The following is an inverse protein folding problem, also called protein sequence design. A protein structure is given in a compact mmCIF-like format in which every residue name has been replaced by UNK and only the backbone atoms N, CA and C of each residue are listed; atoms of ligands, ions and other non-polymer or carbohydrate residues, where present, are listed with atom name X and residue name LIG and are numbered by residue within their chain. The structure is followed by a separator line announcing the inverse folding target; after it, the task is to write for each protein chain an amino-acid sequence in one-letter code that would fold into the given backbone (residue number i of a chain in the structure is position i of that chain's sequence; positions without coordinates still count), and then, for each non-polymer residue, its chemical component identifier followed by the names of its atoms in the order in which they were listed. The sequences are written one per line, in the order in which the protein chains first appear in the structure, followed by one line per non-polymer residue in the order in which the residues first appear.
data_IF_289153915449
#
_entry.id   IF_289153915449
#
_cell.length_a   1.000
_cell.length_b   1.000
_cell.length_c   1.000
_cell.angle_alpha   90.00
_cell.angle_beta   90.00
_cell.angle_gamma   90.00
#
_symmetry.space_group_name_H-M   'P 1'
#
loop_
_entity.id
_entity.type
_entity.pdbx_description
1 polymer ?
#
# COMPACT_ATOMS: atom_id res chain seq x y z
N UNK A 1 31.45 12.11 -4.14
CA UNK A 1 31.40 12.31 -5.58
C UNK A 1 31.78 11.01 -6.07
N UNK A 2 31.28 10.40 -7.17
CA UNK A 2 31.70 8.96 -7.70
C UNK A 2 32.99 9.19 -8.07
N UNK A 3 33.13 8.70 -9.23
CA UNK A 3 34.04 8.28 -9.88
C UNK A 3 34.06 9.07 -11.53
N UNK A 4 33.13 8.90 -12.15
CA UNK A 4 32.07 9.42 -12.89
C UNK A 4 31.87 11.39 -12.84
N UNK A 5 31.70 11.56 -11.20
CA UNK A 5 31.33 12.91 -11.12
C UNK A 5 32.71 13.67 -11.16
N UNK A 6 33.61 12.89 -10.64
CA UNK A 6 35.39 13.40 -10.11
C UNK A 6 35.62 13.71 -11.54
N UNK A 7 35.79 12.90 -12.49
CA UNK A 7 36.04 13.22 -14.41
C UNK A 7 35.26 14.12 -14.59
N UNK A 8 33.65 14.20 -14.91
CA UNK A 8 33.15 15.34 -15.39
C UNK A 8 33.78 16.74 -14.83
N UNK A 9 33.95 17.14 -13.31
CA UNK A 9 34.77 18.20 -12.79
C UNK A 9 36.25 18.31 -13.20
N UNK A 10 36.70 17.74 -13.97
CA UNK A 10 38.23 17.86 -14.12
C UNK A 10 39.10 17.00 -13.24
N UNK A 11 38.79 16.52 -11.95
CA UNK A 11 39.64 16.21 -10.94
C UNK A 11 40.54 14.81 -11.04
N UNK A 12 41.64 14.77 -10.89
CA UNK A 12 42.35 13.48 -11.21
C UNK A 12 41.91 12.77 -10.52
N UNK A 13 41.08 11.34 -10.89
CA UNK A 13 40.97 10.32 -10.27
C UNK A 13 42.15 8.95 -10.51
N UNK A 14 42.60 8.04 -9.44
CA UNK A 14 43.31 7.35 -9.19
C UNK A 14 42.12 5.93 -10.40
N UNK A 15 42.75 5.61 -11.56
CA UNK A 15 42.83 4.33 -11.91
C UNK A 15 42.83 2.99 -11.65
N UNK A 16 42.20 2.29 -10.82
CA UNK A 16 42.67 0.67 -10.23
C UNK A 16 43.15 0.43 -11.63
N UNK A 17 44.13 -0.45 -11.91
CA UNK A 17 44.56 -1.19 -13.26
C UNK A 17 43.79 -2.75 -12.79
N UNK A 18 42.85 -2.90 -14.27
CA UNK A 18 42.82 -4.59 -14.03
C UNK A 18 43.55 -5.28 -13.67
N UNK A 19 42.90 -6.65 -12.54
CA UNK A 19 44.05 -7.16 -12.33
C UNK A 19 44.46 -8.18 -13.48
N UNK A 20 45.57 -8.56 -13.52
CA UNK A 20 46.47 -8.99 -14.62
C UNK A 20 45.95 -10.62 -14.37
N UNK A 21 45.12 -11.23 -15.46
CA UNK A 21 44.52 -12.50 -15.96
C UNK A 21 45.12 -12.81 -16.98
N UNK A 22 45.61 -14.56 -16.12
CA UNK A 22 46.89 -15.19 -17.01
C UNK A 22 46.33 -15.51 -18.20
N UNK A 23 44.98 -15.89 -17.95
CA UNK A 23 43.98 -16.98 -19.40
C UNK A 23 42.46 -15.53 -19.50
N UNK A 24 42.67 -15.33 -21.28
CA UNK A 24 42.07 -14.99 -21.73
C UNK A 24 40.63 -15.63 -21.67
N UNK A 25 39.58 -16.14 -20.92
CA UNK A 25 38.49 -16.80 -20.96
C UNK A 25 37.93 -16.02 -22.18
N UNK A 26 37.21 -16.52 -23.12
CA UNK A 26 36.22 -16.00 -23.82
C UNK A 26 34.75 -16.58 -23.29
N UNK A 27 34.29 -15.06 -22.36
CA UNK A 27 32.93 -15.44 -21.51
C UNK A 27 31.77 -15.23 -22.89
N UNK A 28 31.55 -16.56 -23.56
CA UNK A 28 30.27 -16.85 -24.21
C UNK A 28 28.77 -16.15 -23.18
N UNK A 29 28.44 -15.00 -23.51
CA UNK A 29 27.23 -14.62 -22.91
C UNK A 29 26.15 -14.79 -23.73
N UNK A 30 25.87 -15.93 -23.53
CA UNK A 30 24.48 -16.31 -24.53
C UNK A 30 23.06 -15.82 -24.11
N UNK A 31 22.80 -14.53 -25.01
CA UNK A 31 21.24 -14.17 -24.63
C UNK A 31 20.37 -14.84 -25.27
N UNK A 32 19.53 -14.70 -24.28
CA UNK A 32 18.70 -16.19 -24.21
C UNK A 32 17.55 -15.61 -25.38
N UNK A 33 17.54 -16.05 -26.87
CA UNK A 33 16.53 -15.16 -27.23
C UNK A 33 15.12 -16.23 -27.33
N UNK A 34 15.02 -16.68 -26.55
CA UNK A 34 13.72 -16.85 -26.17
C UNK A 34 12.60 -16.49 -25.05
N UNK A 35 13.44 -15.53 -24.34
CA UNK A 35 13.32 -14.73 -23.87
C UNK A 35 13.04 -13.33 -24.49
N UNK A 36 12.88 -13.42 -25.79
CA UNK A 36 12.35 -12.72 -26.03
C UNK A 36 10.45 -12.21 -26.19
N UNK A 37 10.39 -12.71 -25.27
CA UNK A 37 8.82 -12.14 -24.67
C UNK A 37 9.06 -10.93 -24.63
N UNK A 38 8.02 -10.27 -25.16
CA UNK A 38 8.47 -8.79 -25.03
C UNK A 38 7.82 -8.19 -23.61
N UNK A 39 8.43 -8.02 -22.85
CA UNK A 39 8.05 -7.48 -21.17
C UNK A 39 6.00 -7.06 -21.28
N UNK A 40 5.45 -7.52 -20.94
CA UNK A 40 4.07 -7.45 -21.06
C UNK A 40 3.41 -6.09 -20.88
N UNK A 41 4.94 -5.34 -20.12
CA UNK A 41 4.27 -3.82 -19.75
C UNK A 41 4.73 -3.00 -21.47
N UNK A 42 5.85 -3.49 -21.72
CA UNK A 42 6.22 -2.96 -23.21
C UNK A 42 5.30 -3.00 -24.46
N UNK A 43 4.74 -4.78 -24.38
CA UNK A 43 3.73 -5.30 -25.40
C UNK A 43 2.19 -4.05 -25.13
N UNK A 44 2.18 -3.97 -23.85
CA UNK A 44 1.02 -2.77 -23.36
C UNK A 44 1.38 -1.83 -24.00
N UNK A 45 1.94 -1.12 -23.36
CA UNK A 45 2.40 0.09 -24.37
C UNK A 45 2.14 0.32 -26.09
N UNK A 46 3.03 -0.29 -26.58
CA UNK A 46 2.77 -0.49 -28.04
C UNK A 46 1.23 -0.85 -28.74
N UNK A 47 0.58 -1.58 -28.00
CA UNK A 47 -0.73 -1.44 -28.20
C UNK A 47 -1.53 -0.33 -28.31
N UNK A 48 -1.37 0.52 -26.82
CA UNK A 48 -1.61 1.76 -26.42
C UNK A 48 -1.64 3.01 -27.67
N UNK A 49 -0.11 2.80 -27.25
CA UNK A 49 0.43 4.03 -28.42
C UNK A 49 0.15 3.37 -29.99
N UNK A 50 -0.57 2.55 -30.53
CA UNK A 50 -0.82 2.40 -31.88
C UNK A 50 -2.18 2.86 -31.73
N UNK A 51 -2.87 2.73 -30.65
CA UNK A 51 -4.42 2.91 -30.47
C UNK A 51 -4.45 4.56 -30.89
N UNK A 52 -3.63 5.54 -30.16
CA UNK A 52 -3.30 6.88 -29.76
C UNK A 52 -3.07 7.72 -30.91
N UNK A 53 -2.09 6.81 -31.99
CA UNK A 53 -1.82 7.25 -32.71
C UNK A 53 -2.94 7.24 -34.04
N UNK A 54 -3.89 6.15 -34.32
CA UNK A 54 -4.69 6.07 -35.29
C UNK A 54 -6.01 6.63 -34.84
N UNK A 55 -6.51 7.13 -33.74
CA UNK A 55 -7.21 7.96 -32.96
C UNK A 55 -6.82 9.35 -33.71
N UNK A 56 -7.89 9.57 -34.92
CA UNK A 56 -7.97 10.76 -35.45
C UNK A 56 -8.78 12.13 -34.74
N UNK A 57 -9.46 11.50 -33.77
CA UNK A 57 -10.43 12.65 -32.66
C UNK A 57 -9.24 13.07 -32.17
N UNK A 58 -8.09 12.56 -31.62
CA UNK A 58 -7.42 13.85 -30.87
C UNK A 58 -6.72 14.57 -31.31
N UNK A 59 -6.20 15.65 -30.42
CA UNK A 59 -6.18 17.17 -30.63
C UNK A 59 -4.11 16.81 -29.82
N UNK A 60 -3.45 16.14 -30.80
CA UNK A 60 -1.92 15.57 -30.48
C UNK A 60 -1.16 17.14 -30.19
N UNK A 61 -1.26 18.18 -30.96
CA UNK A 61 -0.98 19.14 -31.40
C UNK A 61 -1.80 20.07 -30.20
N UNK A 62 -1.24 21.55 -29.37
CA UNK A 62 -1.60 22.20 -28.79
C UNK A 62 -1.63 23.64 -29.07
N UNK A 63 -2.58 24.24 -29.22
CA UNK A 63 -2.74 25.35 -30.03
C UNK A 63 -1.93 26.18 -29.31
N UNK A 64 -1.87 27.51 -29.86
CA UNK A 64 -0.76 28.66 -29.57
C UNK A 64 -1.91 29.68 -29.22
N UNK A 65 -3.05 29.47 -28.69
CA UNK A 65 -3.96 30.45 -28.37
C UNK A 65 -5.35 30.13 -28.17
N UNK A 66 -5.51 29.77 -26.85
CA UNK A 66 -6.52 29.35 -26.49
C UNK A 66 -8.29 30.24 -26.38
N UNK A 67 -8.90 29.38 -27.68
CA UNK A 67 -10.05 29.09 -28.09
C UNK A 67 -10.84 28.17 -28.03
N UNK A 68 -12.40 28.89 -27.59
CA UNK A 68 -13.16 27.95 -26.95
C UNK A 68 -13.07 26.99 -25.84
N UNK A 69 -12.26 27.78 -24.73
CA UNK A 69 -11.62 26.47 -23.46
C UNK A 69 -13.03 25.94 -23.10
N UNK A 70 -12.68 24.55 -22.95
CA UNK A 70 -13.47 23.77 -21.70
C UNK A 70 -13.87 24.56 -20.33
N UNK A 71 -15.09 24.22 -19.85
CA UNK A 71 -15.41 24.67 -18.71
C UNK A 71 -14.52 24.44 -17.52
N UNK A 72 -14.14 24.23 -17.47
CA UNK A 72 -13.06 23.40 -16.19
C UNK A 72 -11.88 25.01 -16.19
N UNK A 73 -11.70 24.20 -17.80
CA UNK A 73 -10.50 25.30 -18.10
C UNK A 73 -10.97 26.99 -17.99
N UNK A 74 -11.94 27.61 -18.24
CA UNK A 74 -12.91 28.48 -18.12
C UNK A 74 -12.43 29.13 -16.58
N UNK A 75 -13.11 28.18 -15.70
CA UNK A 75 -12.96 28.07 -14.52
C UNK A 75 -12.22 28.83 -13.96
N UNK A 76 -11.08 27.80 -14.03
CA UNK A 76 -9.33 28.34 -13.87
C UNK A 76 -8.47 29.10 -14.61
N UNK A 77 -9.13 29.79 -15.37
CA UNK A 77 -8.32 30.88 -15.92
C UNK A 77 -9.17 32.43 -15.13
N UNK A 78 -10.55 32.20 -14.87
CA UNK A 78 -11.22 33.26 -14.12
C UNK A 78 -10.01 33.18 -12.76
N UNK A 79 -10.37 32.60 -12.19
CA UNK A 79 -9.35 32.19 -10.87
C UNK A 79 -8.27 32.66 -10.68
N UNK A 80 -7.23 32.04 -11.46
CA UNK A 80 -6.15 32.88 -11.90
C UNK A 80 -5.84 33.92 -12.64
N UNK A 81 -6.77 34.56 -13.11
CA UNK A 81 -6.93 36.36 -13.30
C UNK A 81 -6.90 37.01 -12.20
N UNK A 82 -7.80 36.99 -11.27
CA UNK A 82 -7.66 37.16 -10.10
C UNK A 82 -6.54 37.14 -8.89
N UNK A 83 -5.95 36.29 -8.99
CA UNK A 83 -4.54 35.97 -8.01
C UNK A 83 -3.31 37.11 -8.24
N UNK A 84 -2.62 37.34 -6.91
CA UNK A 84 -1.88 37.94 -7.02
C UNK A 84 -0.64 37.02 -6.33
N UNK A 85 0.87 37.43 -6.83
CA UNK A 85 1.86 37.11 -6.54
C UNK A 85 2.13 36.65 -4.60
N UNK A 86 2.37 35.42 -3.86
CA UNK A 86 2.01 35.75 -2.79
C UNK A 86 3.52 35.35 -2.02
N UNK A 87 4.24 35.95 -1.77
CA UNK A 87 5.65 36.06 -1.28
C UNK A 87 5.49 34.93 0.08
N UNK A 88 5.19 34.12 0.34
CA UNK A 88 5.00 33.11 1.27
C UNK A 88 4.89 31.64 0.63
N UNK A 89 4.58 31.80 -0.52
CA UNK A 89 4.34 30.75 -1.66
C UNK A 89 5.53 29.80 -1.26
N UNK A 90 5.35 28.80 -1.28
CA UNK A 90 6.02 27.46 -1.06
C UNK A 90 7.35 27.53 -2.29
N UNK A 91 6.70 27.81 -3.64
CA UNK A 91 8.04 28.48 -5.04
C UNK A 91 7.27 30.08 -5.20
N UNK A 92 8.41 31.11 -4.60
CA UNK A 92 8.33 32.16 -4.86
C UNK A 92 8.09 32.78 -6.28
N UNK A 93 7.31 33.83 -7.02
CA UNK A 93 6.98 34.32 -7.80
C UNK A 93 5.84 33.75 -8.63
N UNK A 94 5.22 32.54 -7.70
CA UNK A 94 3.94 31.70 -8.24
C UNK A 94 2.70 32.23 -7.67
N UNK A 95 1.67 31.67 -8.43
CA UNK A 95 0.22 32.02 -8.19
C UNK A 95 -0.43 30.31 -8.25
N UNK A 96 -1.23 30.37 -7.49
CA UNK A 96 -1.95 29.00 -6.93
C UNK A 96 -3.17 29.18 -7.52
N UNK A 97 -3.96 28.23 -7.98
CA UNK A 97 -5.82 28.01 -8.08
C UNK A 97 -6.24 27.43 -6.76
N UNK A 98 -7.11 27.96 -6.58
CA UNK A 98 -8.08 27.78 -5.12
C UNK A 98 -8.36 26.31 -5.25
N UNK A 99 -8.63 25.70 -3.78
CA UNK A 99 -8.91 24.35 -3.99
C UNK A 99 -10.54 24.26 -4.76
N UNK A 100 -10.77 22.93 -4.99
CA UNK A 100 -12.47 22.55 -5.95
C UNK A 100 -11.66 23.15 -7.67
N UNK A 101 -10.75 23.20 -7.91
CA UNK A 101 -10.16 23.69 -9.03
C UNK A 101 -9.04 22.36 -9.74
N UNK A 102 -8.34 22.73 -11.02
CA UNK A 102 -7.24 22.14 -11.33
C UNK A 102 -5.92 22.40 -10.72
N UNK A 103 -5.56 21.34 -9.87
CA UNK A 103 -4.13 22.16 -9.38
C UNK A 103 -3.21 22.56 -10.23
N UNK A 104 -2.99 24.05 -10.53
CA UNK A 104 -1.64 24.82 -11.02
C UNK A 104 -0.89 25.56 -10.09
N UNK A 105 0.00 25.42 -10.26
CA UNK A 105 1.01 26.50 -9.78
C UNK A 105 2.03 26.80 -10.74
N UNK A 106 1.73 28.10 -10.89
CA UNK A 106 2.98 28.51 -11.97
C UNK A 106 2.92 30.14 -11.59
N UNK A 107 3.82 31.05 -12.19
CA UNK A 107 4.10 32.48 -12.12
C UNK A 107 3.44 32.65 -13.80
N UNK A 108 2.60 33.93 -12.85
CA UNK A 108 2.18 34.95 -13.95
C UNK A 108 2.37 35.02 -15.73
N UNK A 109 3.51 34.76 -15.97
CA UNK A 109 4.21 34.77 -17.02
C UNK A 109 3.85 33.34 -17.77
N UNK A 110 3.19 32.69 -17.42
CA UNK A 110 3.61 30.67 -17.73
C UNK A 110 1.73 30.15 -17.85
N UNK A 111 0.77 31.16 -17.47
CA UNK A 111 -0.86 30.88 -16.66
C UNK A 111 -1.45 30.78 -18.28
N UNK A 112 -1.07 31.80 -19.13
CA UNK A 112 -1.74 31.37 -20.57
C UNK A 112 -0.67 29.46 -21.26
N UNK A 113 0.33 29.72 -21.24
CA UNK A 113 0.78 28.75 -21.08
C UNK A 113 0.04 27.14 -20.67
N UNK A 114 0.04 27.22 -19.33
CA UNK A 114 -0.46 26.28 -18.23
C UNK A 114 -1.58 26.07 -19.34
N UNK A 115 -2.40 26.81 -19.23
CA UNK A 115 -4.09 26.48 -19.74
C UNK A 115 -4.29 26.18 -21.22
N UNK A 116 -3.42 26.53 -22.09
CA UNK A 116 -3.42 25.70 -23.27
C UNK A 116 -3.27 24.54 -22.67
N UNK A 117 -2.42 24.02 -22.30
CA UNK A 117 -2.02 22.51 -22.02
C UNK A 117 -2.91 21.61 -21.37
N UNK A 118 -3.70 22.51 -20.29
CA UNK A 118 -5.02 21.81 -19.24
C UNK A 118 -5.64 22.10 -20.10
N UNK A 119 -6.20 22.81 -21.29
CA UNK A 119 -7.79 22.82 -22.29
C UNK A 119 -7.97 21.60 -22.96
N UNK A 120 -6.44 21.06 -23.68
CA UNK A 120 -5.98 20.11 -24.65
C UNK A 120 -6.20 18.82 -23.85
N UNK A 121 -5.42 19.04 -22.53
CA UNK A 121 -5.61 17.29 -22.32
C UNK A 121 -6.65 17.20 -21.45
N UNK A 122 -7.61 18.23 -21.29
CA UNK A 122 -8.81 18.20 -20.89
C UNK A 122 -9.75 17.36 -21.90
N UNK A 123 -9.54 18.17 -23.45
CA UNK A 123 -10.39 17.44 -24.53
C UNK A 123 -9.94 16.41 -25.07
N UNK A 124 -9.12 16.23 -25.09
CA UNK A 124 -8.49 14.68 -25.16
C UNK A 124 -8.68 13.43 -24.18
N UNK A 125 -8.62 13.88 -22.87
CA UNK A 125 -9.44 12.68 -21.75
C UNK A 125 -10.89 12.51 -22.22
N UNK A 126 -12.00 13.89 -22.93
CA UNK A 126 -12.87 13.60 -23.08
C UNK A 126 -13.04 12.70 -24.11
N UNK A 127 -12.70 13.09 -25.18
CA UNK A 127 -12.66 12.25 -26.66
C UNK A 127 -12.31 10.76 -25.83
N UNK A 128 -11.47 10.45 -25.24
CA UNK A 128 -10.96 9.06 -24.64
C UNK A 128 -12.01 8.37 -23.52
N UNK A 129 -13.22 9.34 -23.48
CA UNK A 129 -14.26 8.78 -22.76
C UNK A 129 -14.02 8.45 -21.19
N UNK A 130 -13.11 9.01 -20.99
CA UNK A 130 -12.70 9.39 -19.29
C UNK A 130 -13.72 10.62 -18.62
N UNK A 131 -14.13 9.85 -17.13
CA UNK A 131 -14.91 10.77 -16.92
C UNK A 131 -14.35 11.74 -16.15
N UNK A 132 -14.38 12.93 -15.79
CA UNK A 132 -13.86 13.73 -14.86
C UNK A 132 -14.45 14.22 -13.63
N UNK A 133 -13.71 14.54 -12.48
CA UNK A 133 -14.42 15.01 -11.33
C UNK A 133 -13.21 16.25 -10.22
N UNK A 134 -13.57 17.12 -10.06
CA UNK A 134 -12.73 18.03 -9.33
C UNK A 134 -12.64 17.82 -7.82
N UNK A 135 -12.01 17.39 -6.84
CA UNK A 135 -12.25 17.11 -5.41
C UNK A 135 -10.73 18.01 -4.85
N UNK A 136 -10.98 18.08 -3.64
CA UNK A 136 -9.91 18.81 -2.87
C UNK A 136 -7.98 18.44 -2.73
N UNK A 137 -8.26 17.27 -3.81
CA UNK A 137 -6.68 16.94 -4.47
C UNK A 137 -6.56 17.97 -5.90
N UNK A 138 -7.05 18.21 -6.35
CA UNK A 138 -7.44 18.85 -8.35
C UNK A 138 -8.55 17.94 -8.82
N UNK A 139 -7.98 18.11 -10.29
CA UNK A 139 -8.43 17.15 -11.35
C UNK A 139 -8.22 15.72 -11.26
N UNK A 140 -9.35 14.63 -11.51
CA UNK A 140 -9.20 13.50 -11.43
C UNK A 140 -9.87 12.77 -12.74
N UNK A 141 -9.50 12.49 -13.62
CA UNK A 141 -10.29 11.84 -13.98
C UNK A 141 -9.96 10.12 -14.18
N UNK A 142 -10.53 9.60 -14.46
CA UNK A 142 -11.78 8.17 -14.08
C UNK A 142 -11.96 7.20 -15.33
N UNK A 143 -11.42 6.04 -15.30
CA UNK A 143 -11.82 5.42 -15.93
C UNK A 143 -12.13 3.59 -15.11
N UNK A 144 -13.77 3.13 -15.45
CA UNK A 144 -14.15 2.40 -14.75
C UNK A 144 -13.96 2.86 -13.18
N UNK A 145 -13.27 2.17 -11.96
CA UNK A 145 -12.94 2.60 -11.03
C UNK A 145 -12.35 2.94 -10.71
N UNK A 146 -11.27 3.33 -11.57
CA UNK A 146 -9.60 3.67 -11.20
C UNK A 146 -10.03 5.14 -11.55
N UNK A 147 -8.96 5.78 -10.81
CA UNK A 147 -8.79 7.22 -10.65
C UNK A 147 -7.33 7.52 -10.51
N UNK A 148 -6.88 8.54 -12.21
CA UNK A 148 -5.63 9.42 -12.19
C UNK A 148 -5.45 11.42 -11.42
N UNK A 149 -4.92 12.14 -10.68
CA UNK A 149 -5.16 12.80 -10.63
C UNK A 149 -4.28 14.03 -11.50
N UNK A 150 -4.09 14.76 -11.71
CA UNK A 150 -3.35 16.07 -12.31
C UNK A 150 -3.13 17.19 -11.91
N UNK A 151 -1.81 17.67 -12.26
CA UNK A 151 -1.15 18.86 -11.74
C UNK A 151 -0.83 19.35 -12.82
N UNK A 152 -0.55 20.89 -12.36
CA UNK A 152 0.36 21.66 -13.54
C UNK A 152 1.59 22.38 -12.58
N UNK A 153 2.46 22.14 -12.79
CA UNK A 153 3.16 23.12 -11.59
C UNK A 153 4.89 23.48 -12.51
N UNK A 154 5.29 24.78 -11.85
CA UNK A 154 6.65 25.27 -12.67
C UNK A 154 7.38 24.62 -11.97
N UNK A 155 8.39 24.05 -12.43
CA UNK A 155 9.70 23.62 -11.61
C UNK A 155 10.33 25.00 -11.10
N UNK A 156 11.46 25.01 -9.97
CA UNK A 156 12.33 25.65 -9.29
C UNK A 156 13.19 25.56 -9.27
N UNK A 157 14.45 26.85 -9.06
CA UNK A 157 15.77 26.48 -8.70
C UNK A 157 15.61 27.29 -7.36
N UNK A 158 17.06 26.56 -6.60
CA UNK A 158 16.93 27.06 -5.11
C UNK A 158 17.92 28.26 -5.09
N UNK A 159 17.71 29.12 -4.69
CA UNK A 159 18.66 30.76 -4.51
C UNK A 159 18.71 30.85 -3.14
N UNK A 160 20.17 31.00 -2.81
CA UNK A 160 20.66 31.58 -1.52
C UNK A 160 19.91 32.95 -1.46
N UNK A 161 19.34 33.47 0.01
CA UNK A 161 19.00 34.36 0.35
C UNK A 161 19.23 35.15 1.84
N UNK A 162 20.06 36.23 2.00
CA UNK A 162 20.26 36.72 2.96
C UNK A 162 19.44 37.82 3.59
N UNK A 163 18.47 37.69 4.80
CA UNK A 163 18.23 38.64 5.11
C UNK A 163 18.39 39.81 5.79
N UNK A 164 18.38 40.93 6.17
CA UNK A 164 18.43 42.72 6.74
C UNK A 164 19.59 41.94 8.31
N UNK A 165 18.98 41.09 8.79
CA UNK A 165 19.49 40.42 10.14
C UNK A 165 20.62 38.99 10.02
N UNK A 166 21.02 39.16 8.89
CA UNK A 166 22.21 38.13 8.28
C UNK A 166 22.04 36.62 8.26
N UNK A 167 20.30 36.84 8.72
CA UNK A 167 19.91 35.39 8.16
C UNK A 167 19.93 34.48 7.06
N UNK A 168 20.42 33.63 6.95
CA UNK A 168 20.51 32.93 5.30
C UNK A 168 19.15 32.15 5.16
N UNK A 169 18.26 31.81 4.40
CA UNK A 169 17.43 31.50 4.07
C UNK A 169 17.62 30.79 2.40
N UNK A 170 17.15 29.70 2.33
CA UNK A 170 16.92 28.55 1.03
C UNK A 170 15.70 29.17 0.31
N UNK A 171 15.46 29.77 -0.73
CA UNK A 171 14.11 30.06 -1.75
C UNK A 171 14.06 29.41 -2.64
N UNK A 172 13.03 28.90 -2.77
CA UNK A 172 12.25 28.13 -4.48
C UNK A 172 12.27 29.30 -5.09
N UNK A 173 12.71 29.50 -6.52
CA UNK A 173 11.94 30.54 -7.08
C UNK A 173 11.83 29.73 -8.55
N UNK A 174 10.60 30.14 -9.15
CA UNK A 174 9.85 29.59 -10.48
C UNK A 174 11.02 30.02 -11.74
N UNK A 175 11.70 29.24 -12.35
CA UNK A 175 12.68 28.90 -13.55
C UNK A 175 11.71 28.91 -14.72
N UNK A 176 10.69 28.99 -14.93
CA UNK A 176 9.92 29.02 -16.09
C UNK A 176 9.33 27.66 -17.02
N UNK A 177 9.70 26.82 -16.02
CA UNK A 177 9.65 25.09 -17.00
C UNK A 177 8.58 24.50 -16.16
N UNK A 178 7.56 24.48 -17.01
CA UNK A 178 6.60 23.69 -16.45
C UNK A 178 7.04 22.19 -16.57
N UNK A 179 5.48 21.74 -15.53
CA UNK A 179 5.74 20.14 -15.74
C UNK A 179 4.40 19.52 -15.75
N UNK A 180 3.87 18.89 -16.57
CA UNK A 180 2.67 18.09 -15.89
C UNK A 180 2.83 16.77 -15.17
N UNK A 181 1.69 16.31 -13.51
CA UNK A 181 2.04 15.61 -13.34
C UNK A 181 0.86 14.45 -12.97
N UNK A 182 0.88 13.25 -13.44
CA UNK A 182 0.07 12.16 -13.41
C UNK A 182 0.37 11.46 -12.07
N UNK A 183 -0.60 11.69 -11.15
CA UNK A 183 -0.38 10.96 -10.29
C UNK A 183 -1.57 9.91 -9.71
N UNK A 184 -0.80 8.58 -9.14
CA UNK A 184 -1.88 7.59 -9.15
C UNK A 184 -1.30 6.85 -7.65
N UNK A 185 -0.72 5.86 -7.68
CA UNK A 185 -0.10 5.54 -6.29
C UNK A 185 1.63 5.74 -6.27
N UNK A 186 2.08 6.12 -7.31
CA UNK A 186 3.05 7.14 -7.93
C UNK A 186 2.89 8.03 -8.50
N UNK A 187 4.21 9.44 -8.62
CA UNK A 187 4.10 10.43 -9.85
C UNK A 187 4.91 10.26 -10.55
N UNK A 188 4.45 10.36 -11.82
CA UNK A 188 4.94 10.63 -13.20
C UNK A 188 5.28 12.29 -13.80
N UNK A 189 6.41 12.44 -13.82
CA UNK A 189 6.21 14.16 -14.23
C UNK A 189 6.78 14.08 -15.68
N UNK A 190 5.83 14.86 -16.20
CA UNK A 190 6.82 15.33 -18.02
C UNK A 190 7.14 16.78 -17.85
N UNK A 191 7.93 16.79 -18.09
CA UNK A 191 8.45 18.53 -17.73
C UNK A 191 9.40 19.11 -18.79
N UNK A 192 9.49 20.61 -19.30
CA UNK A 192 10.01 21.12 -19.97
C UNK A 192 11.36 20.66 -19.73
N UNK A 193 11.97 20.48 -21.13
CA UNK A 193 13.69 20.41 -20.97
C UNK A 193 14.50 21.51 -22.14
N UNK A 194 15.48 22.13 -22.21
CA UNK A 194 15.68 22.96 -23.14
C UNK A 194 15.55 22.33 -24.50
N UNK A 195 15.15 21.30 -24.93
CA UNK A 195 14.97 20.84 -26.43
C UNK A 195 13.57 20.16 -26.52
N UNK A 196 12.80 20.05 -25.46
CA UNK A 196 11.51 19.47 -25.58
C UNK A 196 10.32 20.37 -24.52
N UNK A 197 9.46 20.85 -24.98
CA UNK A 197 8.61 21.20 -24.19
C UNK A 197 7.19 20.35 -23.58
N UNK A 198 6.79 20.56 -23.03
CA UNK A 198 5.17 20.03 -22.09
C UNK A 198 4.38 19.33 -23.67
N UNK A 199 4.26 20.48 -24.45
CA UNK A 199 3.28 20.73 -25.61
C UNK A 199 3.16 19.79 -26.61
N UNK A 200 4.78 19.33 -26.67
CA UNK A 200 5.09 18.46 -27.07
C UNK A 200 4.99 16.70 -27.24
N UNK A 201 4.72 16.86 -25.74
CA UNK A 201 4.75 15.33 -25.24
C UNK A 201 3.15 14.69 -24.90
N UNK A 202 1.93 15.62 -25.44
CA UNK A 202 0.85 15.22 -25.48
C UNK A 202 0.60 13.80 -25.53
N UNK A 203 1.03 13.18 -26.71
CA UNK A 203 0.33 11.80 -27.11
C UNK A 203 1.66 10.96 -26.37
N UNK A 204 2.82 11.43 -25.51
CA UNK A 204 3.20 10.38 -24.37
C UNK A 204 2.29 10.69 -23.27
N UNK A 205 2.08 11.93 -22.87
CA UNK A 205 1.07 12.00 -21.89
C UNK A 205 -0.22 11.21 -21.96
N UNK A 206 -0.55 11.14 -22.77
CA UNK A 206 -2.03 10.06 -23.22
C UNK A 206 -1.82 9.02 -22.94
N UNK A 207 -0.61 8.83 -23.63
CA UNK A 207 -0.12 6.80 -23.78
C UNK A 207 0.03 6.52 -22.52
N UNK A 208 0.72 7.47 -21.36
CA UNK A 208 1.30 6.87 -20.21
C UNK A 208 -0.26 6.96 -19.56
N UNK A 209 -1.09 7.67 -19.39
CA UNK A 209 -2.60 7.44 -18.78
C UNK A 209 -3.16 6.23 -19.35
N UNK A 210 -3.53 6.30 -20.49
CA UNK A 210 -4.22 4.86 -20.98
C UNK A 210 -3.77 3.48 -20.75
N UNK A 211 -2.08 3.70 -20.53
CA UNK A 211 -1.76 2.04 -20.25
C UNK A 211 -1.78 2.14 -19.14
N UNK A 212 -1.37 2.68 -18.28
CA UNK A 212 -2.19 3.16 -16.32
C UNK A 212 -3.70 2.01 -16.61
N UNK A 213 -4.28 3.15 -16.78
CA UNK A 213 -5.91 2.05 -16.72
C UNK A 213 -6.01 1.08 -17.74
N UNK A 214 -5.71 0.38 -18.06
CA UNK A 214 -5.70 -0.73 -18.62
C UNK A 214 -4.37 -1.35 -17.41
N UNK A 215 -3.50 -1.30 -17.23
CA UNK A 215 -2.80 -2.00 -16.30
C UNK A 215 -3.80 -1.85 -14.77
N UNK A 216 -4.21 -1.05 -14.34
CA UNK A 216 -5.27 -0.81 -13.17
C UNK A 216 -6.41 -2.22 -13.59
N UNK A 217 -6.73 -2.13 -14.91
CA UNK A 217 -8.26 -2.81 -14.96
C UNK A 217 -7.66 -4.49 -14.67
N UNK A 218 -6.41 -4.74 -15.79
CA UNK A 218 -5.65 -6.04 -15.45
C UNK A 218 -5.82 -6.39 -13.91
N UNK A 219 -4.83 -5.83 -12.86
CA UNK A 219 -4.46 -5.99 -11.87
C UNK A 219 -5.87 -5.81 -11.09
N UNK A 220 -6.75 -5.34 -11.20
CA UNK A 220 -8.14 -5.22 -10.46
C UNK A 220 -8.31 -7.00 -10.74
N UNK A 221 -8.50 -7.49 -12.47
CA UNK A 221 -9.30 -8.56 -12.25
C UNK A 221 -7.93 -9.84 -11.71
N UNK A 222 -6.46 -9.66 -11.64
CA UNK A 222 -6.03 -10.82 -11.28
C UNK A 222 -6.11 -11.08 -9.68
N UNK A 223 -6.55 -9.59 -8.55
CA UNK A 223 -6.93 -9.30 -7.65
C UNK A 223 -8.03 -10.61 -7.08
N UNK A 224 -9.25 -9.84 -7.92
CA UNK A 224 -10.27 -10.62 -7.26
C UNK A 224 -10.60 -12.76 -7.82
N UNK A 225 -9.86 -12.94 -8.70
CA UNK A 225 -9.33 -14.35 -8.49
C UNK A 225 -8.52 -14.42 -7.53
N UNK A 226 -7.44 -14.03 -7.48
CA UNK A 226 -6.47 -14.08 -6.37
C UNK A 226 -7.29 -14.66 -4.85
N UNK A 227 -8.09 -13.26 -4.58
CA UNK A 227 -8.56 -12.68 -3.23
C UNK A 227 -9.23 -14.43 -2.97
N UNK A 228 -10.54 -14.64 -3.85
CA UNK A 228 -11.57 -15.98 -4.06
C UNK A 228 -10.77 -16.84 -3.73
N UNK A 229 -10.21 -17.62 -4.59
CA UNK A 229 -8.88 -18.79 -4.64
C UNK A 229 -8.18 -18.95 -2.78
N UNK A 230 -7.49 -17.49 -2.17
CA UNK A 230 -7.09 -17.48 -0.55
C UNK A 230 -8.40 -17.50 0.04
N UNK A 231 -9.87 -17.09 0.03
CA UNK A 231 -10.30 -17.27 0.96
C UNK A 231 -11.46 -18.85 0.84
N UNK A 232 -11.44 -19.14 -0.50
CA UNK A 232 -11.43 -20.48 0.06
C UNK A 232 -10.54 -21.51 0.69
N UNK A 233 -9.37 -21.59 0.36
CA UNK A 233 -7.94 -21.81 1.19
C UNK A 233 -8.07 -21.73 2.43
N UNK A 234 -8.43 -20.19 3.17
CA UNK A 234 -9.07 -20.28 4.41
C UNK A 234 -9.79 -20.71 4.72
N UNK A 235 -11.27 -21.16 4.72
CA UNK A 235 -12.05 -22.00 5.03
C UNK A 235 -11.75 -23.53 5.14
N UNK A 236 -10.89 -24.25 4.16
CA UNK A 236 -10.27 -25.27 4.06
C UNK A 236 -9.37 -25.75 5.43
N UNK A 237 -8.74 -24.59 5.70
CA UNK A 237 -7.50 -25.00 6.84
C UNK A 237 -8.31 -24.40 8.02
N UNK A 238 -8.92 -23.62 7.92
CA UNK A 238 -10.34 -22.96 9.55
C UNK A 238 -11.00 -24.12 10.03
N UNK A 239 -11.31 -25.19 8.77
CA UNK A 239 -12.28 -26.57 9.03
C UNK A 239 -11.12 -27.32 9.53
N UNK A 240 -10.18 -27.67 8.49
CA UNK A 240 -9.04 -28.62 9.64
C UNK A 240 -8.77 -28.30 10.98
N UNK A 241 -8.74 -27.29 11.12
CA UNK A 241 -7.64 -26.61 12.35
C UNK A 241 -8.93 -27.23 13.16
N UNK A 242 -10.47 -26.60 12.84
CA UNK A 242 -11.48 -26.96 13.71
C UNK A 242 -11.20 -28.87 13.83
N UNK A 243 -11.17 -29.17 13.23
CA UNK A 243 -11.31 -31.02 13.36
C UNK A 243 -9.96 -31.37 13.95
N UNK A 244 -8.78 -30.73 14.47
CA UNK A 244 -7.63 -31.18 14.68
C UNK A 244 -8.15 -30.92 16.95
N UNK A 245 -8.20 -29.50 16.35
CA UNK A 245 -8.85 -28.84 18.32
C UNK A 245 -10.07 -30.05 18.87
N UNK A 246 -10.89 -30.08 17.68
CA UNK A 246 -12.15 -31.08 18.62
C UNK A 246 -11.45 -32.28 18.73
N UNK A 247 -10.54 -32.64 18.18
CA UNK A 247 -9.54 -34.05 18.46
C UNK A 247 -8.52 -34.41 19.27
N UNK A 248 -8.30 -33.10 20.02
CA UNK A 248 -6.94 -32.88 21.24
C UNK A 248 -7.65 -32.81 22.22
N UNK A 249 -9.13 -32.11 22.09
CA UNK A 249 -9.90 -31.49 23.40
C UNK A 249 -10.17 -32.74 23.65
N UNK A 250 -10.50 -34.09 22.97
CA UNK A 250 -11.26 -35.35 23.48
C UNK A 250 -10.22 -36.10 23.73
N UNK A 251 -9.20 -36.19 22.89
CA UNK A 251 -8.08 -36.72 23.91
C UNK A 251 -7.37 -36.28 25.13
N UNK A 252 -7.43 -34.88 25.20
CA UNK A 252 -7.05 -34.70 26.90
C UNK A 252 -8.35 -34.81 27.34
N UNK A 253 -9.67 -35.14 27.53
CA UNK A 253 -10.42 -35.24 28.29
C UNK A 253 -10.53 -36.49 28.39
N UNK A 254 -10.16 -37.74 27.76
CA UNK A 254 -9.79 -38.95 27.51
C UNK A 254 -8.21 -39.17 28.68
N UNK A 255 -7.32 -38.67 28.68
CA UNK A 255 -6.36 -38.39 28.93
C UNK A 255 -6.64 -37.98 31.08
N UNK A 256 -7.09 -36.88 31.02
CA UNK A 256 -7.32 -36.75 32.21
C UNK A 256 -8.31 -37.43 32.78
N UNK A 257 -9.14 -38.43 32.32
CA UNK A 257 -10.31 -39.30 32.87
C UNK A 257 -9.51 -40.61 33.47
N UNK A 258 -8.34 -40.83 32.31
CA UNK A 258 -7.64 -41.92 33.06
C UNK A 258 -6.78 -41.97 33.90
N UNK A 259 -5.89 -40.94 33.77
CA UNK A 259 -5.31 -40.62 34.96
C UNK A 259 -6.06 -39.96 36.61
N UNK A 260 -7.17 -39.23 36.15
CA UNK A 260 -8.17 -39.42 37.16
C UNK A 260 -8.55 -40.56 38.11
N UNK A 261 -8.66 -41.38 37.35
CA UNK A 261 -9.50 -43.48 37.56
C UNK A 261 -8.20 -43.83 38.27
N UNK A 262 -6.95 -43.36 37.77
CA UNK A 262 -5.73 -44.07 38.19
C UNK A 262 -5.71 -43.71 40.03
N UNK A 263 -5.85 -42.40 39.72
CA UNK A 263 -5.33 -41.60 41.14
C UNK A 263 -7.02 -41.78 41.97
N UNK A 264 -7.65 -42.22 42.04
CA UNK A 264 -9.10 -42.36 41.92
C UNK A 264 -9.19 -44.43 42.83
N UNK A 265 -8.53 -45.14 42.05
CA UNK A 265 -8.24 -46.73 42.71
C UNK A 265 -7.16 -46.16 43.82
N UNK A 266 -6.15 -45.43 43.65
CA UNK A 266 -5.32 -45.15 45.21
C UNK A 266 -5.80 -44.92 45.88
N UNK A 267 -6.95 -43.60 45.91
CA UNK A 267 -7.31 -43.23 46.85
C UNK A 267 -8.41 -44.68 47.91
N UNK A 268 -8.97 -45.06 46.39
CA UNK A 268 -10.14 -46.01 46.76
C UNK A 268 -9.22 -47.11 48.26
N UNK A 269 -8.21 -47.38 47.46
CA UNK A 269 -7.08 -48.76 48.04
C UNK A 269 -6.95 -48.26 49.37
N UNK A 270 -6.73 -47.10 49.55
CA UNK A 270 -6.24 -46.22 50.68
C UNK A 270 -7.32 -45.89 51.71
N UNK A 271 -8.51 -45.72 51.59
CA UNK A 271 -9.91 -45.56 52.20
C UNK A 271 -9.82 -47.31 52.50
N UNK A 272 -10.13 -47.70 51.96
CA UNK A 272 -10.74 -49.53 52.17
C UNK A 272 -9.52 -50.01 53.19
N UNK A 273 -8.73 -49.73 53.11
CA UNK A 273 -7.52 -50.17 54.07
C UNK A 273 -7.61 -49.14 55.62
N UNK A 274 -7.75 -47.98 55.79
CA UNK A 274 -8.27 -47.18 56.70
C UNK A 274 -9.98 -47.30 57.01
N UNK A 275 -10.64 -47.84 56.61
CA UNK A 275 -11.84 -48.09 56.93
C UNK A 275 -11.59 -49.60 57.81
N UNK A 276 -11.07 -50.95 57.76
CA UNK A 276 -10.43 -51.83 58.16
C UNK A 276 -9.37 -51.78 59.24
N UNK A 277 -8.45 -51.02 59.68
CA UNK A 277 -7.62 -50.32 60.52
C UNK A 277 -8.30 -49.23 61.44
N UNK A 278 -9.42 -48.47 61.40
CA UNK A 278 -9.47 -47.70 62.04
C UNK A 278 -11.12 -47.35 62.26
N UNK A 279 -12.03 -47.87 62.89
CA UNK A 279 -13.11 -48.33 63.15
C UNK A 279 -14.08 -47.27 64.20
N UNK A 280 -13.39 -46.24 64.72
CA UNK A 280 -14.18 -45.98 65.55
C UNK A 280 -14.18 -43.69 65.05
N UNK A 281 -14.13 -43.57 63.72
CA UNK A 281 -14.09 -42.06 63.77
C UNK A 281 -15.08 -42.08 62.16
N UNK A 282 -16.50 -42.98 62.53
CA UNK A 282 -17.66 -42.25 61.58
C UNK A 282 -17.67 -41.30 60.48
N UNK A 283 -17.43 -40.24 61.27
CA UNK A 283 -17.28 -38.93 60.50
C UNK A 283 -16.33 -38.66 59.43
N UNK A 284 -15.15 -39.57 59.55
CA UNK A 284 -14.08 -39.10 57.98
C UNK A 284 -14.26 -40.13 57.66
N UNK A 285 -14.64 -41.16 57.64
CA UNK A 285 -15.17 -42.53 56.82
C UNK A 285 -16.81 -41.72 55.91
N UNK A 286 -17.40 -41.45 56.33
CA UNK A 286 -18.00 -40.81 55.26
C UNK A 286 -17.96 -39.49 54.96
N UNK A 287 -17.15 -38.96 55.07
CA UNK A 287 -16.94 -37.47 54.50
C UNK A 287 -15.75 -38.29 52.91
N UNK A 288 -14.64 -39.00 53.43
CA UNK A 288 -13.90 -39.85 52.47
C UNK A 288 -14.70 -40.29 51.62
N UNK A 289 -15.76 -41.17 51.56
CA UNK A 289 -16.91 -41.63 50.38
C UNK A 289 -17.41 -41.06 50.06
N UNK A 290 -18.24 -39.61 50.02
CA UNK A 290 -18.28 -38.58 49.10
C UNK A 290 -16.95 -37.64 48.40
N UNK A 291 -16.32 -37.55 49.41
CA UNK A 291 -15.15 -37.18 48.38
C UNK A 291 -14.30 -38.38 47.54
N UNK A 292 -14.60 -39.78 47.40
CA UNK A 292 -14.26 -40.68 46.52
C UNK A 292 -15.20 -40.53 45.49
N UNK A 293 -16.51 -40.21 45.69
CA UNK A 293 -17.82 -40.42 44.70
C UNK A 293 -17.80 -39.09 43.85
N UNK A 294 -17.04 -37.54 44.30
CA UNK A 294 -16.84 -36.36 43.65
C UNK A 294 -15.82 -36.57 42.45
N UNK A 295 -14.55 -37.73 43.36
CA UNK A 295 -13.52 -37.45 42.19
C UNK A 295 -13.49 -38.53 41.55
N UNK A 296 -14.10 -39.66 41.69
CA UNK A 296 -14.67 -40.32 40.51
C UNK A 296 -14.42 -40.02 39.40
N UNK A 297 -13.85 -40.24 37.92
CA UNK A 297 -14.14 -39.71 36.97
C UNK A 297 -15.60 -40.78 36.28
N UNK A 298 -16.11 -41.74 36.75
CA UNK A 298 -17.50 -42.00 36.20
C UNK A 298 -18.60 -41.49 36.74
N UNK A 299 -18.79 -41.40 38.15
CA UNK A 299 -19.74 -40.74 38.84
C UNK A 299 -19.67 -39.57 38.81
N UNK A 300 -18.82 -38.96 39.00
CA UNK A 300 -18.34 -37.00 39.26
C UNK A 300 -19.23 -36.59 39.57
N UNK A 301 -19.65 -37.12 40.80
CA UNK A 301 -20.86 -36.20 41.88
C UNK A 301 -20.33 -34.61 41.80
N UNK A 302 -21.18 -33.58 41.88
CA UNK A 302 -20.85 -32.56 42.69
C UNK A 302 -20.49 -32.16 44.13
N UNK A 303 -20.02 -31.52 44.45
CA UNK A 303 -19.70 -31.29 45.86
C UNK A 303 -19.57 -29.32 46.14
N UNK A 304 -20.72 -28.97 46.64
CA UNK A 304 -20.58 -27.48 46.84
C UNK A 304 -19.54 -27.17 47.64
N UNK A 305 -18.85 -27.59 48.38
CA UNK A 305 -17.39 -27.02 49.05
C UNK A 305 -16.34 -27.00 47.81
N UNK A 306 -16.33 -27.97 46.79
CA UNK A 306 -15.23 -27.78 45.87
C UNK A 306 -15.62 -27.69 44.14
N UNK A 307 -16.82 -26.88 44.07
CA UNK A 307 -17.13 -26.77 42.89
C UNK A 307 -15.87 -25.60 41.63
N UNK A 308 -15.21 -24.62 43.12
CA UNK A 308 -14.11 -24.31 42.15
C UNK A 308 -12.86 -24.81 42.37
N UNK A 309 -13.07 -26.15 42.25
CA UNK A 309 -11.27 -26.84 42.32
C UNK A 309 -11.15 -27.71 40.84
N UNK A 310 -10.22 -27.17 40.59
CA UNK A 310 -10.13 -28.42 38.69
C UNK A 310 -9.74 -29.72 39.38
N UNK A 311 -10.43 -30.58 38.88
CA UNK A 311 -10.37 -32.25 39.22
C UNK A 311 -9.06 -32.77 38.75
N UNK A 312 -8.39 -32.15 37.96
CA UNK A 312 -7.14 -32.73 37.24
C UNK A 312 -6.00 -32.36 38.47
N UNK A 313 -5.88 -30.87 38.53
CA UNK A 313 -5.07 -30.74 38.95
C UNK A 313 -5.30 -30.46 40.70
N UNK A 314 -6.11 -30.60 40.74
CA UNK A 314 -6.92 -30.46 42.57
C UNK A 314 -6.60 -29.05 43.22
N UNK A 315 -6.74 -27.76 42.15
CA UNK A 315 -6.29 -26.40 42.54
C UNK A 315 -7.27 -25.82 42.14
N UNK A 316 -7.38 -24.95 43.44
CA UNK A 316 -8.29 -23.93 43.04
C UNK A 316 -8.39 -23.10 41.67
N UNK A 317 -9.34 -23.00 41.03
CA UNK A 317 -9.60 -22.12 39.67
C UNK A 317 -9.79 -20.99 40.39
N UNK A 318 -8.72 -19.82 39.61
CA UNK A 318 -8.21 -19.11 40.35
C UNK A 318 -9.76 -17.84 40.51
N UNK A 319 -9.45 -17.25 41.83
CA UNK A 319 -10.77 -15.97 42.03
C UNK A 319 -10.70 -15.15 41.24
N UNK A 320 -11.83 -14.24 40.46
CA UNK A 320 -11.94 -13.13 40.55
C UNK A 320 -11.92 -12.34 41.36
N UNK A 321 -10.11 -11.58 41.65
CA UNK A 321 -10.24 -10.42 42.34
C UNK A 321 -10.98 -9.92 42.17
N UNK A 322 -12.06 -9.20 43.44
CA UNK A 322 -12.75 -7.98 43.52
C UNK A 322 -11.86 -7.17 43.65
N UNK A 323 -11.93 -6.14 42.69
CA UNK A 323 -11.47 -5.00 42.69
C UNK A 323 -11.85 -4.17 43.52
N UNK A 324 -11.80 -3.51 45.31
CA UNK A 324 -12.41 -2.48 45.80
C UNK A 324 -12.40 -1.50 45.16
#
# INVERSE_FOLDING_TARGET
MGYWQKLQFGKKVVQIPLPQQENEEEVKIYVDQNKNEPNPINSLRQIVTEKIKKNSALILKVSERLSKPDEITSKVQENLSKKKVNDYAKIKGTIDTDGGLPNIVVSPKNVSRALRILDNLIKNFKILGYKMNIDSEGLKFAAYEDKITLYIKEKSNIKDTTNERGWKSRDLIANGMLAVKIVQYGTTEFADTDKLLVEDQIEKILIKVETEFQRMAENRRKWKIESEKREELRKIEEAKQKMKDEELAKFIAFYNDAHRWKKFIILKEYFEYMKSHNTTNKEWIEWAEKKLDWYDPAKNTEDGLMDNVDKNTLEAKEKKRWDW
#
